data_IF_524636404039
#
_entry.id   IF_524636404039
#
_cell.length_a   1.000
_cell.length_b   1.000
_cell.length_c   1.000
_cell.angle_alpha   90.00
_cell.angle_beta   90.00
_cell.angle_gamma   90.00
#
_symmetry.space_group_name_H-M   'P 1'
#
loop_
_entity.id
_entity.type
_entity.pdbx_description
1 polymer ?
#
# COMPACT_ATOMS: atom_id res chain seq x y z
N UNK A 1 -11.78 -15.93 -6.18
CA UNK A 1 -10.18 -15.11 -6.45
C UNK A 1 -10.03 -14.54 -5.03
N UNK A 2 -8.72 -13.66 -4.85
CA UNK A 2 -8.55 -12.98 -3.93
C UNK A 2 -7.40 -12.01 -4.71
N UNK A 3 -7.81 -10.85 -5.06
CA UNK A 3 -6.47 -9.87 -5.46
C UNK A 3 -6.37 -8.65 -5.03
N UNK A 4 -4.94 -9.33 -4.86
CA UNK A 4 -3.99 -8.14 -3.42
C UNK A 4 -3.21 -7.26 -4.28
N UNK A 5 -3.36 -5.77 -3.85
CA UNK A 5 -2.43 -5.17 -4.41
C UNK A 5 -1.40 -4.55 -3.49
N UNK A 6 -0.37 -4.39 -4.39
CA UNK A 6 0.78 -4.16 -3.29
C UNK A 6 1.88 -3.81 -3.88
N UNK A 7 2.79 -2.53 -3.16
CA UNK A 7 4.10 -2.10 -3.89
C UNK A 7 5.20 -3.26 -4.37
N UNK A 8 6.58 -2.40 -4.49
CA UNK A 8 7.06 -3.61 -5.40
C UNK A 8 8.61 -4.02 -4.16
N UNK A 9 8.16 -3.82 -3.21
CA UNK A 9 8.65 -4.21 -2.18
C UNK A 9 9.64 -5.78 -1.77
N UNK A 10 11.33 -5.84 -2.22
CA UNK A 10 11.43 -6.68 -1.87
C UNK A 10 11.40 -8.17 -1.60
N UNK A 11 10.64 -7.75 -0.17
CA UNK A 11 9.99 -8.88 0.63
C UNK A 11 8.82 -9.46 0.18
N UNK A 12 8.33 -8.83 -1.26
CA UNK A 12 6.85 -9.21 -1.36
C UNK A 12 7.67 -10.69 -2.52
N UNK A 13 9.04 -11.26 -2.93
CA UNK A 13 9.00 -11.51 -4.06
C UNK A 13 10.05 -12.40 -3.51
N UNK A 14 10.19 -13.16 -2.02
CA UNK A 14 11.09 -13.99 -1.62
C UNK A 14 10.38 -15.07 -1.49
N UNK A 15 11.60 -16.01 -1.76
CA UNK A 15 11.04 -17.53 -1.83
C UNK A 15 10.10 -18.31 -1.24
N UNK A 16 10.03 -17.72 0.24
CA UNK A 16 9.42 -18.51 1.26
C UNK A 16 7.90 -17.58 1.03
N UNK A 17 7.54 -16.30 0.17
CA UNK A 17 5.98 -15.66 -0.05
C UNK A 17 5.73 -16.91 -1.74
N UNK A 18 7.16 -17.07 -2.74
CA UNK A 18 6.57 -17.80 -3.80
C UNK A 18 6.35 -19.30 -3.59
N UNK A 19 6.69 -19.62 -2.63
CA UNK A 19 6.17 -21.37 -2.30
C UNK A 19 4.65 -20.78 -2.14
N UNK A 20 4.51 -20.06 -1.12
CA UNK A 20 3.06 -19.99 -0.20
C UNK A 20 2.31 -19.33 -1.13
N UNK A 21 2.37 -19.02 -2.03
CA UNK A 21 1.40 -18.66 -3.59
C UNK A 21 1.38 -19.79 -3.78
N UNK A 22 2.37 -20.42 -4.35
CA UNK A 22 2.05 -21.25 -5.19
C UNK A 22 1.23 -22.58 -4.58
N UNK A 23 0.79 -22.97 -3.22
CA UNK A 23 0.04 -24.00 -2.14
C UNK A 23 -0.89 -23.01 -1.94
N UNK A 24 -1.35 -21.63 -2.48
CA UNK A 24 -2.49 -21.21 -2.16
C UNK A 24 -2.98 -20.42 -3.26
N UNK A 25 -3.39 -21.30 -4.60
CA UNK A 25 -3.71 -20.44 -5.92
C UNK A 25 -4.89 -19.49 -5.93
N UNK A 26 -5.48 -19.18 -4.59
CA UNK A 26 -7.09 -18.18 -4.73
C UNK A 26 -6.74 -17.07 -4.77
N UNK A 27 -4.85 -16.57 -4.23
CA UNK A 27 -4.54 -15.04 -4.38
C UNK A 27 -3.82 -15.03 -5.41
N UNK A 28 -4.06 -14.01 -5.90
CA UNK A 28 -3.09 -13.23 -6.87
C UNK A 28 -2.62 -11.86 -6.86
N UNK A 29 -1.53 -12.09 -6.47
CA UNK A 29 -0.91 -10.35 -6.37
C UNK A 29 -0.63 -9.58 -7.70
N UNK A 30 -0.92 -8.37 -7.48
CA UNK A 30 -0.69 -7.42 -8.47
C UNK A 30 0.10 -6.19 -7.50
N UNK A 31 1.45 -6.25 -8.50
CA UNK A 31 2.41 -4.91 -8.28
C UNK A 31 1.92 -3.55 -8.70
N UNK A 32 1.85 -2.47 -8.19
CA UNK A 32 2.38 -1.10 -8.50
C UNK A 32 3.19 -0.97 -9.28
N UNK A 33 3.37 0.07 -10.38
CA UNK A 33 4.44 0.43 -11.03
C UNK A 33 5.65 1.03 -10.33
N UNK A 34 7.01 0.51 -11.25
CA UNK A 34 7.88 1.28 -10.05
C UNK A 34 7.45 2.67 -10.18
N UNK A 35 8.37 3.50 -9.06
CA UNK A 35 8.23 5.23 -8.82
C UNK A 35 6.28 5.72 -8.98
N UNK A 36 5.58 4.18 -8.40
CA UNK A 36 3.82 4.94 -8.98
C UNK A 36 3.91 4.35 -6.64
N UNK A 37 3.92 4.92 -5.86
CA UNK A 37 3.89 4.68 -4.63
C UNK A 37 2.47 5.31 -4.08
N UNK A 38 2.02 6.39 -5.27
CA UNK A 38 0.79 7.48 -5.18
C UNK A 38 -0.28 6.12 -5.19
N UNK A 39 -0.05 5.16 -6.17
CA UNK A 39 -1.21 4.19 -6.22
C UNK A 39 -1.43 3.74 -5.08
N UNK A 40 -0.49 3.25 -4.14
CA UNK A 40 -0.35 2.49 -2.87
C UNK A 40 -1.43 2.73 -2.08
N UNK A 41 -2.74 2.40 -1.88
CA UNK A 41 -3.71 3.07 -1.09
C UNK A 41 -3.90 2.97 0.67
N UNK A 42 -2.99 1.48 0.55
CA UNK A 42 -2.91 1.33 1.88
C UNK A 42 -1.90 2.14 2.76
N UNK A 43 -0.73 2.70 2.19
CA UNK A 43 0.01 4.14 2.12
C UNK A 43 -0.65 4.92 2.94
N UNK A 44 -1.97 5.74 2.17
CA UNK A 44 -2.86 6.82 2.62
C UNK A 44 -3.19 5.93 3.65
N UNK A 45 -3.67 4.92 4.26
CA UNK A 45 -4.60 4.29 5.58
C UNK A 45 -3.62 4.71 6.63
N UNK A 46 -2.29 4.31 5.99
CA UNK A 46 -1.07 4.39 7.47
C UNK A 46 -0.65 5.86 7.56
N UNK A 47 -1.09 7.11 6.48
CA UNK A 47 -0.65 8.31 6.92
C UNK A 47 -1.76 9.02 7.71
N UNK A 48 -2.99 7.91 8.10
CA UNK A 48 -4.14 8.67 8.84
C UNK A 48 -3.85 7.70 9.81
N UNK A 49 -3.55 6.79 10.08
CA UNK A 49 -3.16 6.23 11.20
C UNK A 49 -2.20 6.97 12.19
N UNK A 50 -0.95 7.67 11.27
CA UNK A 50 -0.01 8.33 11.61
C UNK A 50 0.09 9.67 12.24
N UNK A 51 -1.01 10.31 11.34
CA UNK A 51 -1.21 11.90 11.90
C UNK A 51 -2.53 12.28 12.69
N UNK A 52 -3.42 10.87 12.85
CA UNK A 52 -4.64 10.89 13.72
C UNK A 52 -4.48 10.02 15.18
N UNK A 53 -3.35 9.37 14.74
CA UNK A 53 -3.46 8.81 16.15
C UNK A 53 -2.26 8.70 16.83
N UNK A 54 -0.80 8.61 16.07
CA UNK A 54 0.30 8.11 17.02
C UNK A 54 0.90 9.38 16.82
N UNK A 55 0.82 10.40 16.13
CA UNK A 55 1.51 11.71 16.32
C UNK A 55 1.09 12.25 17.59
N UNK A 56 -0.17 11.74 18.26
CA UNK A 56 -0.96 12.61 18.89
C UNK A 56 -1.19 12.06 20.20
N UNK A 57 -0.56 10.55 19.91
CA UNK A 57 -0.74 9.85 20.88
C UNK A 57 0.94 9.79 21.70
N UNK A 58 0.65 9.73 23.26
CA UNK A 58 1.72 9.45 24.01
C UNK A 58 1.75 7.94 24.96
N UNK A 59 2.81 7.17 23.86
CA UNK A 59 2.69 5.93 24.29
C UNK A 59 4.17 5.52 25.51
N UNK A 60 3.92 4.91 26.33
CA UNK A 60 5.23 4.47 27.13
C UNK A 60 5.19 3.15 27.48
N UNK A 61 4.67 2.38 26.47
CA UNK A 61 5.58 1.23 26.15
C UNK A 61 5.11 0.80 24.51
N UNK A 62 5.68 -0.14 24.14
CA UNK A 62 5.35 -0.91 22.92
C UNK A 62 3.70 -1.96 23.38
N UNK A 63 3.44 -2.22 24.53
CA UNK A 63 2.23 -2.99 24.72
C UNK A 63 1.16 -1.73 24.65
N UNK A 64 1.06 -0.61 24.94
CA UNK A 64 0.16 0.53 25.27
C UNK A 64 0.01 0.50 23.46
N UNK A 65 1.19 0.96 22.77
CA UNK A 65 1.21 1.21 21.25
C UNK A 65 0.21 0.08 20.22
N UNK A 66 0.48 -0.79 20.73
CA UNK A 66 0.05 -1.88 20.29
C UNK A 66 -1.34 -1.93 20.39
N UNK A 67 -2.15 -1.69 21.44
CA UNK A 67 -3.69 -1.88 21.78
C UNK A 67 -4.02 -0.54 21.46
N UNK A 68 -3.61 0.39 21.27
CA UNK A 68 -4.21 1.65 20.75
C UNK A 68 -4.02 1.76 19.02
N UNK A 69 -3.36 1.13 18.27
CA UNK A 69 -3.46 0.22 16.81
C UNK A 69 -4.31 -0.37 16.69
N UNK A 70 -4.84 -1.27 17.49
CA UNK A 70 -5.90 -2.33 17.38
C UNK A 70 -7.40 -1.61 17.50
N UNK A 71 -7.24 -0.55 18.32
CA UNK A 71 -8.36 0.06 19.23
C UNK A 71 -8.47 1.00 17.54
N UNK A 72 -7.75 1.73 17.36
CA UNK A 72 -7.91 2.54 16.13
C UNK A 72 -8.08 1.46 14.85
N UNK A 73 -7.95 0.13 14.26
CA UNK A 73 -8.67 -0.38 13.39
C UNK A 73 -9.89 -1.22 13.53
N UNK A 74 -10.21 -1.19 15.07
CA UNK A 74 -11.44 -1.88 15.33
C UNK A 74 -12.20 -0.85 14.98
N UNK A 75 -12.34 0.78 15.52
CA UNK A 75 -12.73 2.23 15.28
C UNK A 75 -13.01 2.36 13.32
N UNK A 76 -12.08 1.96 12.75
CA UNK A 76 -12.19 2.19 11.54
C UNK A 76 -12.29 1.26 10.30
N UNK A 77 -13.03 0.02 11.12
CA UNK A 77 -13.93 -1.18 10.65
C UNK A 77 -14.97 -0.87 10.39
N UNK A 78 -15.51 -0.33 11.95
CA UNK A 78 -16.90 -0.26 11.75
C UNK A 78 -17.66 0.79 11.27
N UNK A 79 -17.22 1.37 10.69
CA UNK A 79 -17.52 2.74 9.74
C UNK A 79 -16.34 2.39 8.52
N UNK A 80 -16.05 2.14 7.74
CA UNK A 80 -14.93 2.04 6.47
C UNK A 80 -15.17 3.09 5.78
N UNK A 81 -13.79 4.10 5.51
CA UNK A 81 -14.14 5.27 4.37
C UNK A 81 -13.18 4.59 3.37
N UNK A 82 -13.86 3.98 2.21
CA UNK A 82 -12.70 3.43 1.21
C UNK A 82 -12.29 4.16 0.52
N UNK A 83 -10.99 4.26 0.52
CA UNK A 83 -10.11 4.97 -0.61
C UNK A 83 -10.53 4.51 -1.69
N UNK A 84 -10.76 5.54 -3.20
CA UNK A 84 -11.18 5.37 -4.27
C UNK A 84 -10.13 5.68 -5.31
N UNK A 85 -9.17 5.02 -5.90
CA UNK A 85 -8.83 5.61 -7.03
C UNK A 85 -9.45 6.56 -7.95
N UNK A 86 -9.06 7.53 -8.47
CA UNK A 86 -9.89 8.77 -8.79
C UNK A 86 -9.19 8.87 -10.01
N UNK A 87 -8.08 8.23 -10.81
CA UNK A 87 -7.65 7.74 -12.06
C UNK A 87 -7.88 7.00 -12.74
N UNK A 88 -8.83 6.66 -13.95
CA UNK A 88 -8.76 5.58 -14.46
C UNK A 88 -7.40 5.35 -15.39
N UNK A 89 -7.56 3.41 -15.49
CA UNK A 89 -6.46 3.04 -16.02
C UNK A 89 -5.35 3.60 -17.31
N UNK A 90 -6.30 4.10 -18.26
CA UNK A 90 -5.20 5.15 -19.05
C UNK A 90 -4.72 6.22 -19.21
N UNK A 91 -5.46 6.97 -17.88
CA UNK A 91 -4.81 8.19 -17.09
C UNK A 91 -3.58 7.73 -16.31
N UNK A 92 -3.75 6.42 -15.83
CA UNK A 92 -2.30 5.71 -15.09
C UNK A 92 -1.19 5.61 -15.85
N UNK A 93 -1.71 4.84 -17.57
CA UNK A 93 -0.72 4.17 -17.96
C UNK A 93 -0.20 5.30 -18.84
N UNK A 94 -1.14 6.44 -19.60
CA UNK A 94 -0.58 7.74 -19.92
C UNK A 94 0.71 8.51 -18.57
N UNK A 95 0.03 8.85 -17.62
CA UNK A 95 0.94 9.21 -16.46
C UNK A 95 2.51 8.18 -16.45
N UNK A 96 2.49 7.31 -16.42
CA UNK A 96 3.93 6.22 -16.42
C UNK A 96 4.38 6.67 -17.94
N UNK A 97 3.72 6.66 -19.26
CA UNK A 97 4.38 6.90 -20.07
C UNK A 97 5.22 8.14 -20.18
N UNK A 98 4.44 9.24 -19.78
CA UNK A 98 5.39 10.38 -19.71
C UNK A 98 6.49 10.89 -18.69
N UNK A 99 5.97 9.98 -17.97
CA UNK A 99 7.63 9.85 -16.62
C UNK A 99 8.87 9.10 -17.54
N UNK A 100 8.66 8.11 -17.98
CA UNK A 100 9.75 7.59 -18.37
C UNK A 100 10.43 8.01 -19.60
N UNK A 101 9.18 8.73 -20.38
CA UNK A 101 9.93 9.82 -21.39
C UNK A 101 11.14 10.71 -20.80
N UNK A 102 10.50 11.28 -20.15
CA UNK A 102 11.36 12.80 -18.89
C UNK A 102 11.99 11.61 -18.66
N UNK A 103 12.23 11.00 -18.08
CA UNK A 103 13.72 9.93 -17.55
C UNK A 103 14.22 9.44 -18.66
N UNK A 104 14.14 8.89 -19.79
CA UNK A 104 14.86 8.75 -21.51
C UNK A 104 15.89 9.94 -21.39
N UNK A 105 15.17 11.52 -21.87
CA UNK A 105 14.92 12.69 -22.57
C UNK A 105 16.39 13.00 -21.01
N UNK A 106 16.18 12.67 -19.72
CA UNK A 106 17.53 13.79 -18.66
C UNK A 106 18.79 12.74 -19.17
N UNK A 107 19.19 12.59 -20.48
CA UNK A 107 20.67 12.02 -20.86
C UNK A 107 21.55 13.13 -19.97
N UNK A 108 22.62 12.48 -19.24
CA UNK A 108 23.46 12.70 -18.76
C UNK A 108 24.95 12.26 -19.62
#
# INVERSE_FOLDING_TARGET
DVHVVLDNASTHKTPAIKRWLAAHPRFVLHFTPTSSSWLNLVERWFGELTTKKLQRGTHRSVRELNKDIRAWIETWNDDPRPYVWTKTADQILESIKRYCTRINDSRH
#
